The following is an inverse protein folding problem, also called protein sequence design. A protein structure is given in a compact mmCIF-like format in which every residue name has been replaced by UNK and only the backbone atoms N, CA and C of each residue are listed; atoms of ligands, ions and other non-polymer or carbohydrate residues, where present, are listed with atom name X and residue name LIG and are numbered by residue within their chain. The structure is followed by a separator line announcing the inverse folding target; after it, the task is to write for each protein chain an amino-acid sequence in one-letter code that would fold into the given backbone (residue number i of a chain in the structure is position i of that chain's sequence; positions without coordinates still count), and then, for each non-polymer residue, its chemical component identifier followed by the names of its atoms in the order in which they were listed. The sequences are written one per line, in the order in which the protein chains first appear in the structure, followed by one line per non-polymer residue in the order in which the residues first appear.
data_IF_987372284706
#
_entry.id   IF_987372284706
#
_cell.length_a   1.000
_cell.length_b   1.000
_cell.length_c   1.000
_cell.angle_alpha   90.00
_cell.angle_beta   90.00
_cell.angle_gamma   90.00
#
_symmetry.space_group_name_H-M   'P 1'
#
loop_
_entity.id
_entity.type
_entity.pdbx_description
1 polymer ?
#
# COMPACT_ATOMS: atom_id res chain seq x y z
N UNK A 1 -30.93 20.90 -30.47
CA UNK A 1 -31.02 20.17 -29.31
C UNK A 1 -29.66 19.90 -28.35
N UNK A 2 -28.61 19.88 -29.38
CA UNK A 2 -27.45 19.09 -27.92
C UNK A 2 -26.92 20.60 -27.38
N UNK A 3 -27.21 21.93 -27.54
CA UNK A 3 -27.31 22.85 -26.85
C UNK A 3 -27.66 23.17 -25.25
N UNK A 4 -28.59 22.43 -25.00
CA UNK A 4 -28.98 22.74 -23.67
C UNK A 4 -28.62 21.58 -22.30
N UNK A 5 -28.52 20.06 -23.34
CA UNK A 5 -28.49 19.50 -22.56
C UNK A 5 -26.81 19.03 -21.90
N UNK A 6 -26.16 20.13 -22.50
CA UNK A 6 -24.50 20.05 -22.02
C UNK A 6 -24.62 20.86 -20.87
N UNK A 7 -25.48 21.83 -20.61
CA UNK A 7 -25.76 22.73 -19.03
C UNK A 7 -26.37 21.66 -18.03
N UNK A 8 -27.40 20.83 -18.30
CA UNK A 8 -28.15 20.04 -17.93
C UNK A 8 -27.17 19.12 -16.47
N UNK A 9 -26.14 18.58 -17.79
CA UNK A 9 -25.41 17.69 -16.89
C UNK A 9 -24.50 18.17 -15.68
N UNK A 10 -23.58 19.37 -16.26
CA UNK A 10 -22.93 19.84 -14.63
C UNK A 10 -24.38 20.08 -13.24
N UNK A 11 -24.98 20.63 -14.05
CA UNK A 11 -26.31 21.04 -13.12
C UNK A 11 -26.99 20.13 -11.95
N UNK A 12 -26.88 19.09 -12.88
CA UNK A 12 -27.57 17.65 -11.78
C UNK A 12 -26.53 17.02 -11.32
N UNK A 13 -25.16 16.90 -11.78
CA UNK A 13 -24.20 16.30 -11.26
C UNK A 13 -23.50 17.51 -9.72
N UNK A 14 -23.45 18.54 -9.93
CA UNK A 14 -23.27 19.62 -8.73
C UNK A 14 -24.53 19.68 -7.52
N UNK A 15 -25.74 19.37 -7.79
CA UNK A 15 -27.08 19.13 -7.17
C UNK A 15 -26.81 18.13 -6.30
N UNK A 16 -26.57 17.12 -7.22
CA UNK A 16 -26.34 15.50 -6.74
C UNK A 16 -25.34 15.76 -5.80
N UNK A 17 -23.59 16.25 -5.81
CA UNK A 17 -23.08 16.15 -4.55
C UNK A 17 -23.31 17.19 -3.67
N UNK A 18 -23.99 18.13 -3.56
CA UNK A 18 -24.76 19.08 -2.82
C UNK A 18 -25.24 18.33 -1.55
N UNK A 19 -26.01 17.00 -2.02
CA UNK A 19 -27.04 16.39 -1.60
C UNK A 19 -26.25 15.33 -0.55
N UNK A 20 -24.78 14.95 -0.75
CA UNK A 20 -23.69 14.58 0.26
C UNK A 20 -23.82 13.11 0.03
N UNK A 21 -24.17 12.71 -1.32
CA UNK A 21 -23.88 11.48 -1.89
C UNK A 21 -22.94 11.14 -2.46
N UNK A 22 -22.06 9.76 -2.09
CA UNK A 22 -20.87 9.23 -2.69
C UNK A 22 -20.92 9.71 -4.01
N UNK A 23 -19.88 9.94 -4.53
CA UNK A 23 -19.19 10.84 -5.97
C UNK A 23 -20.52 9.41 -6.99
N UNK A 24 -20.01 8.13 -6.63
CA UNK A 24 -20.22 7.30 -7.74
C UNK A 24 -21.66 7.08 -7.93
N UNK A 25 -22.47 6.86 -6.94
CA UNK A 25 -23.71 7.37 -7.04
C UNK A 25 -24.70 8.79 -7.72
N UNK A 26 -23.54 9.59 -7.32
CA UNK A 26 -23.82 11.11 -8.34
C UNK A 26 -23.58 10.70 -9.78
N UNK A 27 -22.36 10.39 -10.04
CA UNK A 27 -21.94 9.82 -11.55
C UNK A 27 -23.75 8.86 -12.25
N UNK A 28 -23.92 7.72 -11.63
CA UNK A 28 -24.86 6.64 -11.99
C UNK A 28 -26.06 8.14 -12.45
N UNK A 29 -26.65 8.62 -11.45
CA UNK A 29 -27.80 9.06 -10.88
C UNK A 29 -28.01 10.05 -12.29
N UNK A 30 -26.40 11.02 -12.62
CA UNK A 30 -26.37 11.97 -13.43
C UNK A 30 -27.03 11.30 -15.44
N UNK A 31 -25.55 10.52 -15.13
CA UNK A 31 -26.03 9.62 -16.54
C UNK A 31 -27.76 9.05 -16.65
N UNK A 32 -27.96 8.31 -15.69
CA UNK A 32 -29.65 8.51 -15.68
C UNK A 32 -30.41 8.90 -16.05
N UNK A 33 -30.92 10.17 -15.69
CA UNK A 33 -31.53 11.22 -15.74
C UNK A 33 -31.23 11.86 -17.23
N UNK A 34 -30.09 11.49 -17.37
CA UNK A 34 -29.59 12.48 -18.98
C UNK A 34 -29.96 11.58 -20.13
N UNK A 35 -29.72 10.37 -19.64
CA UNK A 35 -30.02 9.18 -21.13
C UNK A 35 -31.75 8.44 -21.22
N UNK A 36 -32.38 9.46 -19.75
CA UNK A 36 -33.63 8.98 -20.24
C UNK A 36 -34.47 10.58 -20.72
N UNK A 37 -33.72 11.81 -20.65
CA UNK A 37 -34.53 12.83 -21.14
C UNK A 37 -33.78 12.92 -22.55
N UNK A 38 -33.22 11.91 -23.29
CA UNK A 38 -32.83 12.42 -24.47
C UNK A 38 -33.61 11.21 -25.05
N UNK A 39 -34.57 10.40 -24.70
CA UNK A 39 -35.58 9.04 -25.21
C UNK A 39 -34.80 8.15 -25.29
N UNK A 40 -33.86 7.82 -24.76
CA UNK A 40 -32.66 6.60 -25.00
C UNK A 40 -33.44 5.29 -24.14
N UNK A 41 -33.71 4.36 -24.63
CA UNK A 41 -34.27 2.83 -24.49
C UNK A 41 -33.37 2.49 -23.27
N UNK A 42 -34.26 2.37 -22.39
CA UNK A 42 -34.15 1.78 -20.64
C UNK A 42 -32.63 0.51 -21.20
N UNK A 43 -33.26 -0.29 -22.05
CA UNK A 43 -32.57 -1.54 -22.99
C UNK A 43 -30.91 -1.23 -22.89
N UNK A 44 -31.13 -0.06 -23.64
CA UNK A 44 -29.70 0.26 -24.25
C UNK A 44 -28.80 0.83 -23.21
N UNK A 45 -29.02 1.37 -21.93
CA UNK A 45 -28.63 2.17 -21.28
C UNK A 45 -28.04 0.76 -20.18
N UNK A 46 -29.00 0.07 -20.02
CA UNK A 46 -28.71 -1.59 -19.18
C UNK A 46 -27.63 -2.41 -19.98
N UNK A 47 -28.05 -2.63 -21.16
CA UNK A 47 -27.04 -3.31 -22.22
C UNK A 47 -25.17 -2.41 -22.18
N UNK A 48 -25.22 -1.51 -22.40
CA UNK A 48 -24.32 -0.22 -22.37
C UNK A 48 -23.70 -0.22 -20.61
N UNK A 49 -24.13 -0.24 -19.86
CA UNK A 49 -23.72 -0.28 -18.60
C UNK A 49 -23.28 -2.07 -18.10
N UNK A 50 -24.31 -2.73 -18.52
CA UNK A 50 -23.35 -4.23 -18.60
C UNK A 50 -21.70 -4.85 -19.58
N UNK A 51 -22.15 -4.21 -20.61
CA UNK A 51 -20.63 -4.00 -21.67
C UNK A 51 -19.39 -2.87 -20.95
N UNK A 52 -19.41 -2.01 -20.16
CA UNK A 52 -18.62 -1.31 -19.89
C UNK A 52 -18.22 -2.36 -18.27
N UNK A 53 -19.07 -3.19 -17.54
CA UNK A 53 -18.65 -3.75 -16.76
C UNK A 53 -17.98 -5.27 -17.03
N UNK A 54 -17.99 -6.14 -18.57
CA UNK A 54 -17.67 -7.30 -18.78
C UNK A 54 -16.25 -6.89 -19.33
N UNK A 55 -15.57 -6.64 -18.86
CA UNK A 55 -14.14 -6.02 -19.66
C UNK A 55 -13.53 -7.05 -18.70
N UNK A 56 -12.55 -7.67 -19.37
CA UNK A 56 -11.35 -8.72 -18.49
C UNK A 56 -10.61 -7.69 -17.52
N UNK A 57 -10.19 -6.65 -17.61
CA UNK A 57 -9.14 -5.64 -16.68
C UNK A 57 -10.21 -5.79 -15.46
N UNK A 58 -12.05 -6.07 -15.36
CA UNK A 58 -12.51 -5.69 -14.32
C UNK A 58 -12.00 -6.99 -13.08
N UNK A 59 -12.22 -8.09 -13.84
CA UNK A 59 -12.44 -9.38 -13.48
C UNK A 59 -10.67 -9.69 -13.13
N UNK A 60 -9.91 -9.28 -13.43
CA UNK A 60 -8.42 -9.10 -12.81
C UNK A 60 -7.91 -8.05 -11.68
N UNK A 61 -8.71 -6.76 -12.21
CA UNK A 61 -8.42 -6.35 -10.42
C UNK A 61 -8.86 -6.66 -9.63
N UNK A 62 -10.32 -7.77 -9.62
CA UNK A 62 -11.02 -8.52 -8.64
C UNK A 62 -10.51 -9.27 -8.46
N UNK A 63 -9.56 -10.04 -8.38
CA UNK A 63 -9.28 -11.44 -8.72
C UNK A 63 -7.56 -10.97 -7.86
N UNK A 64 -6.61 -9.96 -7.92
CA UNK A 64 -5.78 -9.43 -7.39
C UNK A 64 -6.09 -8.45 -6.43
N UNK A 65 -7.32 -7.82 -5.98
CA UNK A 65 -7.80 -7.56 -4.87
C UNK A 65 -7.94 -8.53 -3.87
N UNK A 66 -8.87 -9.58 -4.11
CA UNK A 66 -8.88 -11.07 -3.56
C UNK A 66 -7.52 -11.82 -2.91
N UNK A 67 -6.49 -11.99 -3.96
CA UNK A 67 -5.40 -12.23 -3.96
C UNK A 67 -4.64 -11.42 -2.59
N UNK A 68 -4.29 -9.92 -2.80
CA UNK A 68 -4.13 -9.28 -1.91
C UNK A 68 -4.84 -9.93 -0.28
N UNK A 69 -6.10 -9.89 -0.31
CA UNK A 69 -6.67 -9.72 1.18
C UNK A 69 -6.71 -11.20 1.50
N UNK A 70 -6.56 -12.61 0.59
CA UNK A 70 -6.15 -13.86 1.69
C UNK A 70 -4.74 -13.49 2.20
N UNK A 71 -4.10 -12.90 1.47
CA UNK A 71 -2.34 -12.85 1.70
C UNK A 71 -2.01 -12.21 2.84
N UNK A 72 -3.09 -11.17 3.09
CA UNK A 72 -3.21 -10.32 4.28
C UNK A 72 -3.89 -11.53 5.66
N UNK A 73 -4.95 -12.20 5.10
CA UNK A 73 -5.44 -12.37 6.17
C UNK A 73 -4.58 -14.09 6.58
N UNK A 74 -4.01 -14.45 5.39
CA UNK A 74 -3.07 -15.88 5.66
C UNK A 74 -1.84 -15.91 6.87
N UNK A 75 -1.70 -14.42 7.48
CA UNK A 75 -0.14 -14.40 8.19
C UNK A 75 1.13 -14.14 6.85
N UNK A 76 0.57 -14.06 5.53
CA UNK A 76 1.96 -13.95 4.90
C UNK A 76 2.63 -12.37 5.01
N UNK A 77 2.43 -11.12 5.69
CA UNK A 77 3.34 -10.56 6.07
C UNK A 77 4.13 -10.55 7.10
N UNK A 78 3.69 -10.93 7.76
CA UNK A 78 4.97 -11.64 9.19
C UNK A 78 6.39 -12.50 8.49
N UNK A 79 6.15 -13.23 7.62
CA UNK A 79 7.01 -14.02 6.78
C UNK A 79 7.40 -13.20 5.78
N UNK A 80 7.08 -12.06 4.91
CA UNK A 80 7.36 -11.56 4.19
C UNK A 80 8.77 -10.17 5.01
N UNK A 81 8.18 -9.77 6.39
CA UNK A 81 9.09 -9.39 7.31
C UNK A 81 10.64 -10.02 7.93
N UNK A 82 9.79 -10.85 7.65
CA UNK A 82 11.12 -12.55 8.09
C UNK A 82 11.89 -12.13 6.92
N UNK A 83 11.92 -12.30 5.58
CA UNK A 83 12.70 -12.33 4.30
C UNK A 83 13.22 -11.14 4.38
N UNK A 84 12.40 -9.83 4.69
CA UNK A 84 12.75 -8.62 4.24
C UNK A 84 14.12 -8.24 6.00
N UNK A 85 13.92 -8.58 6.88
CA UNK A 85 15.19 -8.87 7.87
C UNK A 85 16.07 -9.47 7.45
N UNK A 86 16.11 -11.01 6.77
CA UNK A 86 16.62 -11.60 6.31
C UNK A 86 18.11 -10.48 5.12
N UNK A 87 17.59 -10.02 4.43
CA UNK A 87 18.12 -8.94 3.12
C UNK A 87 18.37 -7.90 3.87
N UNK A 88 17.92 -6.95 4.38
CA UNK A 88 18.47 -6.06 5.11
C UNK A 88 18.95 -5.55 6.48
N UNK A 89 18.54 -6.70 7.15
CA UNK A 89 18.35 -6.14 8.85
C UNK A 89 19.72 -5.59 9.16
N UNK A 90 20.96 -6.38 8.68
CA UNK A 90 22.50 -6.14 9.25
C UNK A 90 23.11 -4.91 8.77
N UNK A 91 21.88 -3.91 8.21
CA UNK A 91 22.26 -2.65 7.70
C UNK A 91 22.35 -1.30 8.90
N UNK A 92 22.84 -0.28 8.75
CA UNK A 92 23.02 0.80 9.64
C UNK A 92 21.12 1.62 9.54
N UNK A 93 20.06 1.72 11.29
CA UNK A 93 19.21 1.57 10.93
C UNK A 93 18.41 0.26 10.16
N UNK A 94 19.20 -0.65 10.12
CA UNK A 94 18.35 -2.25 9.30
C UNK A 94 16.80 -2.53 9.93
N UNK A 95 16.60 -2.21 11.03
CA UNK A 95 14.88 -2.38 11.14
C UNK A 95 14.03 -1.94 10.98
N UNK A 96 14.53 -0.08 10.31
CA UNK A 96 13.11 -0.04 9.86
C UNK A 96 13.31 0.09 8.33
N UNK A 97 14.48 -0.24 7.65
CA UNK A 97 14.80 -0.86 6.54
C UNK A 97 13.66 -1.85 6.05
N UNK A 98 14.10 -2.77 7.13
CA UNK A 98 13.35 -3.87 7.30
C UNK A 98 11.76 -3.87 6.97
N UNK A 99 11.37 -2.71 7.22
CA UNK A 99 9.76 -2.21 7.23
C UNK A 99 9.63 -1.72 5.85
N UNK A 100 10.64 -1.12 4.81
CA UNK A 100 10.38 -0.45 4.19
C UNK A 100 10.51 -1.50 3.03
N UNK A 101 11.17 -2.81 3.51
CA UNK A 101 11.45 -3.57 2.43
C UNK A 101 10.62 -4.56 2.25
N UNK A 102 9.65 -4.93 3.84
CA UNK A 102 8.54 -5.65 3.70
C UNK A 102 7.51 -4.82 2.95
N UNK A 103 7.53 -3.91 3.09
CA UNK A 103 6.43 -2.89 2.25
C UNK A 103 6.79 -2.87 0.75
N UNK A 104 7.70 -3.04 0.04
CA UNK A 104 8.40 -3.07 -1.29
C UNK A 104 7.73 -4.46 -1.58
N UNK A 105 8.07 -5.54 -0.96
CA UNK A 105 7.78 -7.21 -1.28
C UNK A 105 6.08 -7.12 -1.16
N UNK A 106 5.39 -6.92 0.02
CA UNK A 106 4.14 -6.68 -0.12
C UNK A 106 3.25 -6.09 -0.48
N UNK A 107 3.59 -5.38 -0.74
CA UNK A 107 2.94 -4.10 -2.04
C UNK A 107 2.92 -5.08 -3.43
N UNK A 108 4.03 -5.83 -3.74
CA UNK A 108 4.43 -6.73 -5.10
C UNK A 108 3.43 -7.55 -4.91
N UNK A 109 2.63 -7.78 -3.55
CA UNK A 109 1.90 -9.20 -3.74
C UNK A 109 0.42 -8.60 -4.00
N UNK A 110 0.21 -7.27 -2.72
CA UNK A 110 -1.19 -7.39 -2.84
C UNK A 110 -1.74 -6.01 -3.70
N UNK A 111 -0.58 -5.88 -4.47
CA UNK A 111 -1.22 -4.23 -5.64
C UNK A 111 -1.97 -2.83 -4.46
N UNK A 112 -1.87 -2.92 -3.16
CA UNK A 112 -2.17 -2.14 -2.52
C UNK A 112 -1.78 -1.76 -1.37
N UNK A 113 -1.95 -0.19 -0.82
CA UNK A 113 -1.12 0.51 0.21
C UNK A 113 -1.79 0.11 1.56
N UNK A 114 -3.20 -0.21 1.06
CA UNK A 114 -4.10 -0.44 2.55
C UNK A 114 -3.89 -1.91 3.59
N UNK A 115 -3.31 -2.61 2.86
CA UNK A 115 -2.96 -4.21 3.24
C UNK A 115 -1.69 -3.77 4.23
N UNK A 116 -0.65 -3.13 2.96
CA UNK A 116 0.01 -2.85 3.70
C UNK A 116 0.64 -1.98 5.29
N UNK A 117 -0.36 -1.10 5.10
CA UNK A 117 -0.42 0.03 6.35
C UNK A 117 -1.07 -0.89 7.26
N UNK A 118 -2.06 -1.48 6.98
CA UNK A 118 -2.96 -2.56 8.15
C UNK A 118 -2.12 -4.08 8.62
N UNK A 119 -1.43 -4.40 8.14
CA UNK A 119 -0.31 -5.54 8.36
C UNK A 119 0.81 -4.90 9.01
N UNK A 120 1.38 -3.69 8.27
CA UNK A 120 2.98 -3.87 8.83
C UNK A 120 3.32 -2.83 9.90
N UNK A 121 2.00 -1.71 10.10
CA UNK A 121 2.61 -0.55 10.79
C UNK A 121 2.00 -1.05 12.44
N UNK A 122 1.24 -1.58 12.53
CA UNK A 122 0.74 -2.30 13.88
C UNK A 122 1.87 -3.13 14.01
N UNK A 123 2.82 -4.39 13.82
CA UNK A 123 3.77 -5.35 13.74
C UNK A 123 5.03 -4.57 13.98
N UNK A 124 5.09 -3.46 13.61
CA UNK A 124 6.64 -2.77 13.64
C UNK A 124 6.79 -1.98 14.57
N UNK A 125 5.72 -0.74 14.70
CA UNK A 125 5.77 0.17 15.61
C UNK A 125 6.13 0.02 16.79
N UNK A 126 5.43 -0.50 17.00
CA UNK A 126 5.86 -0.58 19.01
C UNK A 126 6.41 -1.49 19.72
N UNK A 127 6.91 -2.62 18.31
CA UNK A 127 8.01 -3.26 18.87
C UNK A 127 9.55 -2.59 18.54
N UNK A 128 9.38 -1.49 17.31
CA UNK A 128 10.71 -0.76 17.23
C UNK A 128 10.52 0.37 18.69
N UNK A 129 9.60 0.95 19.04
CA UNK A 129 9.88 1.89 20.21
C UNK A 129 10.09 0.94 21.55
N UNK A 130 9.55 -0.26 21.81
CA UNK A 130 9.95 -0.72 22.89
C UNK A 130 10.90 -1.29 23.52
N UNK A 131 12.08 -1.96 22.01
CA UNK A 131 12.74 -3.11 22.26
C UNK A 131 13.68 -2.49 21.60
N UNK A 132 13.78 -1.20 19.96
CA UNK A 132 15.35 -0.47 20.08
C UNK A 132 15.12 0.59 20.16
N UNK A 133 14.30 1.17 20.80
CA UNK A 133 14.34 2.88 21.35
C UNK A 133 14.22 3.84 20.36
N UNK A 134 13.33 3.51 19.04
CA UNK A 134 13.44 4.67 17.97
C UNK A 134 11.99 4.99 17.98
N UNK A 135 11.78 6.63 17.90
CA UNK A 135 10.68 7.20 18.23
C UNK A 135 9.48 6.76 17.39
N UNK A 136 8.49 6.72 18.49
CA UNK A 136 7.18 6.29 17.17
C UNK A 136 6.63 7.07 16.47
N UNK A 137 6.52 8.58 16.27
CA UNK A 137 6.38 9.46 15.47
C UNK A 137 7.36 9.19 14.46
N UNK A 138 8.73 9.39 14.27
CA UNK A 138 9.47 8.92 12.98
C UNK A 138 9.33 7.41 12.57
N UNK A 139 9.02 6.52 13.24
CA UNK A 139 8.80 5.60 12.68
C UNK A 139 7.23 4.73 11.90
N UNK A 140 6.20 5.50 12.48
CA UNK A 140 5.21 5.66 11.81
C UNK A 140 4.88 6.37 10.57
N UNK A 141 5.96 7.70 11.13
CA UNK A 141 5.98 8.68 9.07
C UNK A 141 6.63 7.55 8.13
N UNK A 142 7.77 7.11 8.58
CA UNK A 142 8.01 6.49 7.78
C UNK A 142 7.34 5.16 6.82
N UNK A 143 6.83 4.51 8.06
CA UNK A 143 6.35 3.31 7.40
C UNK A 143 5.16 3.55 6.65
N UNK A 144 4.20 4.99 7.11
CA UNK A 144 2.84 5.22 6.75
C UNK A 144 3.52 5.84 5.46
N UNK A 145 4.43 6.92 4.87
CA UNK A 145 4.94 7.63 3.45
C UNK A 145 5.22 6.30 2.53
N UNK A 146 6.16 5.08 3.06
CA UNK A 146 7.14 4.43 2.49
C UNK A 146 5.69 3.30 1.88
N UNK A 147 4.38 3.24 2.63
CA UNK A 147 3.37 2.58 2.22
C UNK A 147 2.53 2.39 1.06
N UNK A 148 3.19 3.46 0.18
CA UNK A 148 2.17 4.27 -1.03
C UNK A 148 3.39 3.45 -2.66
N UNK A 149 4.44 2.77 -1.69
CA UNK A 149 4.89 1.65 -2.81
C UNK A 149 4.29 0.42 -2.87
N UNK A 150 3.26 0.33 -2.38
CA UNK A 150 2.55 -0.58 -2.75
C UNK A 150 0.92 -0.55 -3.80
N UNK A 151 1.12 0.93 -4.43
CA UNK A 151 0.79 1.29 -5.21
C UNK A 151 1.35 1.15 -6.77
N UNK A 152 2.80 1.28 -6.38
CA UNK A 152 3.22 1.61 -7.50
C UNK A 152 4.22 0.17 -8.05
N UNK A 153 4.31 -1.02 -7.13
CA UNK A 153 5.30 -1.94 -7.49
C UNK A 153 3.82 -3.05 -7.80
N UNK A 154 3.86 -3.12 -9.39
CA UNK A 154 3.05 -4.69 -10.10
C UNK A 154 3.18 -6.07 -8.97
N UNK A 155 1.93 -6.45 -8.97
CA UNK A 155 0.41 -5.72 -9.56
C UNK A 155 -0.04 -4.88 -9.01
N UNK A 156 -0.72 -3.62 -9.60
CA UNK A 156 -1.38 -2.45 -8.54
C UNK A 156 -2.70 -1.89 -9.36
N UNK A 157 -3.43 -2.03 -8.74
CA UNK A 157 -4.83 -1.56 -8.57
C UNK A 157 -5.21 -0.53 -9.41
N UNK A 158 -4.18 1.23 -9.00
CA UNK A 158 -4.71 2.09 -9.81
C UNK A 158 -4.12 1.89 -10.53
N UNK A 159 -2.61 0.92 -11.04
CA UNK A 159 -2.37 0.80 -12.76
C UNK A 159 -3.43 0.26 -13.01
N UNK A 160 -4.49 -0.73 -13.12
CA UNK A 160 -4.75 -1.02 -14.03
C UNK A 160 -5.98 -0.52 -13.93
N UNK A 161 -6.52 0.69 -13.10
CA UNK A 161 -7.42 1.25 -13.44
C UNK A 161 -7.39 2.31 -14.57
N UNK A 162 -5.71 2.89 -14.51
CA UNK A 162 -5.32 4.04 -15.54
C UNK A 162 -4.97 3.36 -16.81
N UNK A 163 -4.86 2.02 -17.40
CA UNK A 163 -5.04 1.03 -18.36
C UNK A 163 -6.17 0.75 -19.09
N UNK A 164 -6.92 0.95 -18.40
CA UNK A 164 -8.38 0.47 -18.58
C UNK A 164 -8.74 1.89 -18.86
N UNK A 165 -8.37 3.10 -17.96
CA UNK A 165 -9.06 4.32 -18.98
C UNK A 165 -7.98 5.16 -20.63
N UNK A 166 -6.75 4.88 -20.20
CA UNK A 166 -6.11 5.13 -21.34
C UNK A 166 -5.37 3.39 -22.72
N UNK A 167 -6.47 2.98 -22.22
CA UNK A 167 -6.96 1.86 -23.16
C UNK A 167 -5.27 1.11 -23.71
N UNK A 168 -4.43 1.15 -22.23
CA UNK A 168 -3.24 0.70 -22.70
C UNK A 168 -2.77 -0.65 -22.10
N UNK A 169 -1.89 -1.60 -22.62
CA UNK A 169 -1.66 -3.02 -22.41
C UNK A 169 -1.07 -2.51 -20.76
N UNK A 170 -1.61 -3.54 -20.32
CA UNK A 170 -1.25 -4.13 -18.92
C UNK A 170 0.09 -4.51 -18.35
N UNK A 171 0.63 -5.01 -19.56
CA UNK A 171 2.12 -5.35 -19.17
C UNK A 171 2.86 -4.46 -19.41
N UNK A 172 2.81 -3.66 -20.39
CA UNK A 172 3.77 -2.64 -20.56
C UNK A 172 3.02 -1.47 -19.59
N UNK A 173 2.48 -1.13 -18.73
CA UNK A 173 2.23 0.38 -17.88
C UNK A 173 2.96 -0.43 -16.57
N UNK A 174 2.70 -2.34 -16.31
CA UNK A 174 3.29 -2.42 -15.19
C UNK A 174 4.67 -2.68 -15.01
N UNK A 175 5.43 -2.65 -16.73
CA UNK A 175 6.56 -2.83 -16.44
C UNK A 175 7.52 -1.50 -16.41
N UNK A 176 6.52 -0.40 -16.80
CA UNK A 176 6.65 0.85 -16.60
C UNK A 176 7.03 1.58 -15.32
N UNK A 177 6.35 1.25 -14.51
CA UNK A 177 5.97 1.61 -12.70
C UNK A 177 7.53 0.48 -12.04
N UNK A 178 7.86 -0.46 -12.60
CA UNK A 178 8.81 -0.75 -11.94
C UNK A 178 10.03 -0.46 -11.56
N UNK A 179 10.64 0.18 -12.72
CA UNK A 179 11.65 1.51 -12.14
C UNK A 179 11.75 2.83 -11.45
N UNK A 180 10.43 3.05 -11.71
CA UNK A 180 10.09 4.26 -10.47
C UNK A 180 9.96 3.97 -8.86
N UNK A 181 9.17 2.67 -8.61
CA UNK A 181 9.24 1.76 -7.50
C UNK A 181 10.22 1.58 -6.79
N UNK A 182 11.07 1.04 -7.79
CA UNK A 182 12.49 0.63 -6.81
C UNK A 182 13.33 1.59 -6.39
N UNK A 183 13.09 2.85 -7.45
CA UNK A 183 14.16 4.25 -7.59
C UNK A 183 13.04 5.00 -6.24
N UNK A 184 12.17 4.78 -5.78
CA UNK A 184 11.33 5.55 -4.59
C UNK A 184 11.79 4.49 -3.46
N UNK A 185 12.27 3.36 -3.75
CA UNK A 185 12.49 2.00 -2.67
C UNK A 185 13.92 2.65 -2.12
N UNK A 186 14.72 2.91 -3.05
CA UNK A 186 16.48 3.23 -2.97
C UNK A 186 16.35 4.72 -1.75
N UNK A 187 15.45 5.13 -2.62
CA UNK A 187 15.29 7.29 -1.58
C UNK A 187 14.85 6.93 -0.23
N UNK A 188 13.82 6.06 -0.01
CA UNK A 188 13.56 5.66 1.21
C UNK A 188 14.80 4.99 2.16
N UNK A 189 15.37 3.91 1.30
CA UNK A 189 16.17 3.34 1.89
C UNK A 189 17.54 4.10 2.36
N UNK A 190 17.61 5.34 1.16
CA UNK A 190 19.25 6.19 1.67
C UNK A 190 18.58 7.39 2.27
N UNK A 191 17.39 8.07 2.52
CA UNK A 191 16.82 9.00 3.86
C UNK A 191 16.98 7.96 5.04
N UNK A 192 16.54 7.08 5.30
CA UNK A 192 16.61 6.14 6.27
C UNK A 192 18.06 5.98 7.01
N UNK A 193 18.84 5.63 5.70
CA UNK A 193 20.42 5.28 6.18
C UNK A 193 20.50 6.79 7.37
N UNK A 194 20.62 7.78 6.60
CA UNK A 194 21.09 8.96 7.49
C UNK A 194 20.55 9.88 8.23
N UNK A 195 18.72 9.43 8.55
CA UNK A 195 18.33 9.65 9.66
C UNK A 195 18.00 9.28 10.82
N UNK A 196 17.91 7.93 10.83
CA UNK A 196 17.72 6.71 11.56
C UNK A 196 18.47 7.22 13.05
N UNK A 197 19.42 7.45 12.43
CA UNK A 197 20.47 7.93 14.26
C UNK A 197 19.74 8.73 15.23
N UNK A 198 19.37 9.77 14.50
CA UNK A 198 18.82 10.97 15.51
C UNK A 198 17.35 10.85 16.23
N UNK A 199 17.11 10.25 15.42
CA UNK A 199 15.36 9.23 16.09
C UNK A 199 15.73 8.36 17.09
N UNK A 200 16.87 7.63 17.08
CA UNK A 200 17.04 6.80 18.17
C UNK A 200 17.45 6.64 19.21
N UNK A 201 16.59 6.83 20.66
CA UNK A 201 17.45 6.93 21.95
C UNK A 201 17.04 5.20 22.23
N UNK A 202 18.63 5.55 22.81
CA UNK A 202 19.41 4.01 23.51
C UNK A 202 18.64 3.76 24.41
N UNK A 203 17.38 2.93 24.81
CA UNK A 203 17.24 1.99 25.25
C UNK A 203 17.97 1.61 26.68
N UNK A 204 17.82 1.81 27.61
CA UNK A 204 18.72 1.16 28.95
C UNK A 204 19.00 0.07 29.18
N UNK A 205 18.66 -0.92 28.04
CA UNK A 205 18.73 -2.48 27.89
C UNK A 205 20.08 -2.71 26.65
N UNK A 206 20.71 -1.54 26.01
CA UNK A 206 21.79 -1.75 25.49
C UNK A 206 23.05 -0.88 26.33
N UNK A 207 22.55 -0.24 27.16
CA UNK A 207 23.27 0.62 28.33
C UNK A 207 24.08 -0.71 29.06
N UNK A 208 23.41 -1.31 29.66
CA UNK A 208 23.58 -2.17 30.51
C UNK A 208 24.46 -3.45 29.88
N UNK A 209 23.99 -3.63 29.08
CA UNK A 209 24.96 -4.44 27.83
C UNK A 209 26.91 -3.92 27.48
N UNK A 210 26.68 -2.80 27.49
CA UNK A 210 27.81 -1.87 26.97
C UNK A 210 29.10 -2.04 28.34
N UNK A 211 28.63 -1.79 29.37
CA UNK A 211 29.01 -1.93 30.58
C UNK A 211 29.55 -3.62 31.22
N UNK A 212 29.46 -4.50 30.29
CA UNK A 212 29.46 -5.90 31.03
C UNK A 212 30.48 -6.77 30.09
N UNK A 213 31.80 -6.36 29.67
CA UNK A 213 32.55 -7.26 29.22
C UNK A 213 32.78 -7.33 27.76
N UNK A 214 33.94 -7.25 27.20
CA UNK A 214 34.48 -7.64 25.90
C UNK A 214 34.56 -8.76 25.35
N UNK A 215 34.30 -9.53 26.08
CA UNK A 215 34.02 -11.22 25.03
C UNK A 215 33.45 -12.09 25.33
N UNK A 216 33.21 -12.48 24.11
CA UNK A 216 32.62 -13.86 23.50
C UNK A 216 30.80 -14.16 22.78
N UNK A 217 30.02 -12.95 23.27
CA UNK A 217 28.65 -13.08 22.65
C UNK A 217 28.18 -12.16 21.67
N UNK A 218 28.99 -11.68 20.70
CA UNK A 218 28.79 -10.57 19.97
C UNK A 218 28.19 -11.17 18.36
N UNK A 219 26.61 -11.76 18.78
CA UNK A 219 26.32 -11.65 17.06
C UNK A 219 24.86 -12.52 17.10
N UNK A 220 24.37 -13.74 18.25
CA UNK A 220 23.48 -14.40 17.90
C UNK A 220 22.31 -13.55 18.05
N UNK A 221 21.86 -12.93 19.32
CA UNK A 221 20.32 -12.79 20.14
C UNK A 221 19.79 -11.68 19.98
N UNK A 222 20.47 -10.58 19.03
CA UNK A 222 19.15 -9.56 18.33
C UNK A 222 18.55 -10.49 17.23
N UNK A 223 19.09 -11.44 16.57
CA UNK A 223 18.37 -12.86 15.85
C UNK A 223 17.28 -13.10 15.90
N UNK A 224 17.74 -13.83 17.60
CA UNK A 224 16.73 -15.02 18.39
C UNK A 224 15.46 -13.87 18.67
N UNK A 225 15.79 -12.94 19.25
CA UNK A 225 14.95 -11.92 20.05
C UNK A 225 14.02 -11.64 19.32
N UNK A 226 13.97 -10.91 17.91
CA UNK A 226 12.73 -10.24 17.05
C UNK A 226 12.52 -11.87 16.66
N UNK A 227 12.79 -12.94 16.26
CA UNK A 227 12.55 -14.29 15.66
C UNK A 227 11.12 -14.98 16.78
N UNK A 228 11.68 -14.83 18.44
CA UNK A 228 10.83 -15.05 19.46
C UNK A 228 10.11 -14.44 19.70
N UNK A 229 9.86 -13.02 19.07
CA UNK A 229 8.45 -12.21 19.28
C UNK A 229 7.55 -13.09 18.20
N UNK A 230 8.16 -13.46 16.70
CA UNK A 230 7.03 -13.57 15.62
C UNK A 230 6.74 -14.95 16.60
N UNK A 231 7.35 -16.03 16.88
CA UNK A 231 7.50 -17.35 17.38
C UNK A 231 6.19 -17.43 18.55
N UNK A 232 5.72 -16.39 19.62
CA UNK A 232 4.88 -16.10 21.03
C UNK A 232 3.73 -15.48 20.38
N UNK A 233 3.46 -15.91 19.16
CA UNK A 233 1.95 -15.19 18.71
C UNK A 233 1.00 -16.90 18.15
N UNK A 234 1.44 -17.69 18.90
CA UNK A 234 0.69 -19.06 18.99
C UNK A 234 -0.80 -19.18 19.74
#
# INVERSE_FOLDING_TARGET
MIGIEIYIVPIVFFLGLLSGLPVGWVFFGTIFIILSLLGTSSLFVAGSFYHALSGSIYMAITFFLLAGVLMSKAGVAEKVLALANLIVGKTKGGLIAVGIVATYLLGALTGSSIPCVAALIPLLVDPLEKKYGYEKRYTAAVLCASSFLGYLIPPSVPVLIYCLLAKQSVAAVFLSTVIPGTMLTLGYLVLNYFISDKYRHYTKSEISNSNSNKDIYRRENKIKTFYFLLLKFK
#
